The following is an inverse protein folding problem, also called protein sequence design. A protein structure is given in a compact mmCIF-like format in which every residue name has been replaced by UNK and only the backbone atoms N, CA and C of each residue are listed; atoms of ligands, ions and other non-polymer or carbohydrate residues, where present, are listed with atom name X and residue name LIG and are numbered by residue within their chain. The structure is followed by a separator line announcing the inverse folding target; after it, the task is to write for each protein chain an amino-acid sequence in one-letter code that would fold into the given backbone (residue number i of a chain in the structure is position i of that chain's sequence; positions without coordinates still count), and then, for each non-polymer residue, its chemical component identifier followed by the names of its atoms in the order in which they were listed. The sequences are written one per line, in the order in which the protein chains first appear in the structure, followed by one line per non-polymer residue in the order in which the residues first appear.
data_IF_531692782351
#
_entry.id   IF_531692782351
#
_cell.length_a   1.000
_cell.length_b   1.000
_cell.length_c   1.000
_cell.angle_alpha   90.00
_cell.angle_beta   90.00
_cell.angle_gamma   90.00
#
_symmetry.space_group_name_H-M   'P 1'
#
loop_
_entity.id
_entity.type
_entity.pdbx_description
1 polymer ?
#
# COMPACT_ATOMS: atom_id res chain seq x y z
N UNK A 1 -3.29 9.68 -20.97
CA UNK A 1 -2.50 8.47 -21.94
C UNK A 1 -1.33 8.15 -20.57
N UNK A 2 -0.91 8.70 -19.71
CA UNK A 2 0.24 8.40 -18.79
C UNK A 2 0.06 7.71 -17.42
N UNK A 3 -1.04 7.40 -17.28
CA UNK A 3 -1.27 7.24 -15.58
C UNK A 3 -1.83 5.71 -15.79
N UNK A 4 -2.52 4.62 -16.67
CA UNK A 4 -2.16 3.40 -17.51
C UNK A 4 -0.76 2.72 -17.09
N UNK A 5 0.47 3.08 -17.63
CA UNK A 5 1.32 2.93 -17.99
C UNK A 5 2.06 2.48 -16.36
N UNK A 6 1.78 3.60 -15.66
CA UNK A 6 2.50 3.93 -14.44
C UNK A 6 2.17 2.90 -13.52
N UNK A 7 0.59 2.98 -13.55
CA UNK A 7 -0.38 1.49 -12.68
C UNK A 7 0.48 0.50 -12.91
N UNK A 8 0.63 0.48 -13.91
CA UNK A 8 0.59 -1.04 -14.64
C UNK A 8 2.13 -1.65 -14.25
N UNK A 9 3.21 -0.44 -14.19
CA UNK A 9 4.34 -0.63 -12.75
C UNK A 9 4.43 -0.95 -12.03
N UNK A 10 3.29 -0.35 -11.39
CA UNK A 10 2.99 -0.47 -9.95
C UNK A 10 2.55 -1.82 -9.49
N UNK A 11 1.49 -2.29 -10.66
CA UNK A 11 1.29 -3.62 -10.48
C UNK A 11 2.38 -4.86 -10.56
N UNK A 12 3.14 -4.40 -11.20
CA UNK A 12 4.78 -5.23 -11.55
C UNK A 12 5.09 -5.44 -9.68
N UNK A 13 5.31 -4.72 -9.45
CA UNK A 13 5.56 -4.40 -7.55
C UNK A 13 4.70 -5.37 -6.66
N UNK A 14 3.83 -5.63 -6.93
CA UNK A 14 3.23 -6.41 -6.24
C UNK A 14 3.81 -8.00 -6.01
N UNK A 15 3.79 -8.33 -4.72
CA UNK A 15 4.84 -9.08 -4.12
C UNK A 15 6.09 -9.12 -3.36
N UNK A 16 6.76 -7.51 -3.83
CA UNK A 16 8.00 -7.12 -3.62
C UNK A 16 7.97 -6.80 -1.98
N UNK A 17 8.92 -6.69 -1.23
CA UNK A 17 9.17 -6.83 -0.20
C UNK A 17 9.95 -5.27 -0.08
N UNK A 18 9.04 -4.38 0.95
CA UNK A 18 9.88 -3.05 0.94
C UNK A 18 9.56 -2.16 2.48
N UNK A 19 9.81 -1.34 2.67
CA UNK A 19 10.24 -0.90 4.12
C UNK A 19 9.28 0.57 4.19
N UNK A 20 8.63 0.21 4.74
CA UNK A 20 7.74 1.79 5.03
C UNK A 20 8.08 1.87 6.45
N UNK A 21 8.04 3.58 6.76
CA UNK A 21 8.91 3.87 8.08
C UNK A 21 9.48 3.42 8.73
N UNK A 22 10.46 2.73 8.26
CA UNK A 22 11.20 1.29 9.55
C UNK A 22 10.48 0.53 9.54
N UNK A 23 9.29 -0.38 8.97
CA UNK A 23 8.61 -1.54 9.32
C UNK A 23 8.89 -2.15 8.05
N UNK A 24 8.60 -3.76 8.06
CA UNK A 24 9.10 -4.68 7.17
C UNK A 24 7.85 -4.98 6.41
N UNK A 25 7.28 -4.35 5.12
CA UNK A 25 6.40 -4.42 4.50
C UNK A 25 6.06 -5.08 3.20
N UNK A 26 5.16 -5.47 2.76
CA UNK A 26 5.17 -6.32 0.76
C UNK A 26 4.11 -5.36 0.78
N UNK A 27 4.10 -5.48 -0.62
CA UNK A 27 3.20 -4.76 -1.57
C UNK A 27 2.02 -5.99 -1.82
N UNK A 28 0.82 -5.89 -1.64
CA UNK A 28 -0.25 -6.86 -1.54
C UNK A 28 -1.22 -6.66 -2.98
N UNK A 29 -1.28 -5.21 -2.96
CA UNK A 29 -2.48 -5.07 -3.80
C UNK A 29 -2.61 -3.27 -4.29
N UNK A 30 -3.20 -3.08 -5.69
CA UNK A 30 -2.96 -1.43 -5.95
C UNK A 30 -5.00 -1.53 -6.32
N UNK A 31 -5.37 -0.56 -5.31
CA UNK A 31 -6.67 0.07 -5.34
C UNK A 31 -6.93 1.27 -6.11
N UNK A 32 -7.75 1.16 -7.54
CA UNK A 32 -7.90 1.83 -8.03
C UNK A 32 -8.68 1.46 -9.46
N UNK A 33 -9.87 3.07 -9.87
CA UNK A 33 -10.28 2.26 -11.13
C UNK A 33 -10.27 2.75 -11.63
N UNK A 34 -9.36 2.77 -13.13
CA UNK A 34 -9.14 3.43 -14.41
C UNK A 34 -9.87 4.90 -14.46
N UNK A 35 -10.99 5.16 -13.46
CA UNK A 35 -11.64 6.64 -13.63
C UNK A 35 -11.75 6.86 -12.49
N UNK A 36 -11.04 6.88 -11.96
CA UNK A 36 -11.13 8.23 -10.70
C UNK A 36 -8.87 7.80 -10.21
N UNK A 37 -9.02 9.11 -9.71
CA UNK A 37 -7.51 9.71 -9.86
C UNK A 37 -7.17 9.52 -8.20
N UNK A 38 -8.11 8.53 -7.57
CA UNK A 38 -7.70 8.25 -5.72
C UNK A 38 -7.18 6.46 -5.96
N UNK A 39 -5.72 6.34 -6.49
CA UNK A 39 -5.55 4.90 -6.09
C UNK A 39 -4.94 5.26 -5.14
N UNK A 40 -4.95 4.04 -4.35
CA UNK A 40 -4.16 3.48 -3.27
C UNK A 40 -2.96 2.26 -3.30
N UNK A 41 -2.04 2.31 -2.70
CA UNK A 41 -1.03 0.78 -3.08
C UNK A 41 -1.38 0.29 -2.03
N UNK A 42 -1.40 -0.75 -1.47
CA UNK A 42 -2.11 -1.61 0.02
C UNK A 42 -0.93 -2.39 0.24
N UNK A 43 -0.04 -1.57 1.49
CA UNK A 43 1.18 -2.82 1.89
C UNK A 43 0.17 -3.62 3.03
N UNK A 44 1.05 -5.05 3.54
CA UNK A 44 0.87 -5.52 4.11
C UNK A 44 2.49 -5.19 5.34
N UNK A 45 2.03 -4.94 6.64
CA UNK A 45 3.11 -5.26 7.14
C UNK A 45 3.59 -6.38 7.39
N UNK A 46 4.84 -6.64 8.05
CA UNK A 46 5.10 -8.46 9.03
C UNK A 46 5.53 -7.78 10.03
N UNK A 47 4.58 -7.69 10.97
CA UNK A 47 4.80 -7.98 12.06
C UNK A 47 5.04 -9.63 12.70
N UNK A 48 6.00 -9.24 13.94
CA UNK A 48 6.49 -10.86 14.28
C UNK A 48 5.29 -11.65 14.62
N UNK A 49 4.35 -10.77 15.83
CA UNK A 49 3.21 -10.80 16.31
C UNK A 49 1.93 -10.02 15.65
N UNK A 50 0.90 -10.51 14.68
CA UNK A 50 0.46 -9.73 14.24
C UNK A 50 -1.14 -9.13 15.26
N UNK A 51 -1.55 -7.82 15.15
CA UNK A 51 -2.03 -7.23 15.78
C UNK A 51 -3.69 -8.67 16.12
N UNK A 52 -4.41 -8.39 16.88
CA UNK A 52 -5.74 -8.78 17.25
C UNK A 52 -6.96 -7.90 16.64
N UNK A 53 -7.40 -8.43 15.21
CA UNK A 53 -8.35 -7.84 14.82
C UNK A 53 -9.90 -7.77 15.29
N UNK A 54 -10.80 -6.89 15.55
CA UNK A 54 -11.35 -6.72 16.56
C UNK A 54 -12.63 -6.97 15.44
N UNK A 55 -14.30 -7.46 15.56
CA UNK A 55 -15.18 -7.35 14.66
C UNK A 55 -15.87 -6.43 15.06
N UNK A 56 -16.64 -6.27 14.27
CA UNK A 56 -17.46 -4.82 14.39
C UNK A 56 -18.58 -4.83 15.73
N UNK A 57 -18.34 -5.83 16.43
CA UNK A 57 -18.76 -5.38 18.16
C UNK A 57 -17.78 -5.12 18.84
N UNK A 58 -16.29 -4.88 18.54
CA UNK A 58 -15.68 -5.20 19.48
C UNK A 58 -14.66 -6.91 20.05
N UNK A 59 -15.13 -6.95 19.63
CA UNK A 59 -14.83 -8.61 20.11
C UNK A 59 -13.33 -9.08 19.42
N UNK A 60 -12.47 -10.08 20.18
CA UNK A 60 -11.33 -10.36 19.13
C UNK A 60 -11.84 -11.17 18.65
N UNK A 61 -11.33 -11.68 17.11
CA UNK A 61 -11.48 -12.98 16.37
C UNK A 61 -10.15 -13.39 15.99
N UNK A 62 -9.80 -13.14 15.45
CA UNK A 62 -8.57 -13.38 15.01
C UNK A 62 -7.11 -12.38 14.88
N UNK A 63 -6.09 -13.01 14.39
CA UNK A 63 -4.57 -11.97 14.24
C UNK A 63 -4.72 -12.56 12.97
N UNK A 64 -4.35 -10.91 12.22
CA UNK A 64 -4.19 -10.77 10.44
C UNK A 64 -2.80 -9.74 10.66
N UNK A 65 -2.15 -9.65 9.89
CA UNK A 65 -1.02 -8.66 9.61
C UNK A 65 -2.08 -7.19 9.37
N UNK A 66 -1.81 -6.08 9.77
CA UNK A 66 -1.65 -5.10 9.53
C UNK A 66 -2.03 -4.82 7.95
N UNK A 67 -3.14 -4.16 7.56
CA UNK A 67 -2.76 -3.61 6.22
C UNK A 67 -2.64 -1.66 5.86
N UNK A 68 -1.92 -1.31 5.74
CA UNK A 68 -1.50 -0.07 5.41
C UNK A 68 -2.14 0.41 3.72
N UNK A 69 -2.76 1.51 3.94
CA UNK A 69 -3.11 1.85 2.60
C UNK A 69 -2.11 3.25 2.42
N UNK A 70 -0.84 3.63 1.14
CA UNK A 70 -0.68 4.78 0.99
C UNK A 70 -1.35 5.46 -0.59
N UNK A 71 -1.82 6.52 -0.21
CA UNK A 71 -2.77 7.41 -1.85
C UNK A 71 -1.24 6.98 -2.71
N UNK A 72 -1.78 7.02 -3.90
CA UNK A 72 -0.69 7.16 -4.90
C UNK A 72 -0.55 8.65 -5.12
N UNK A 73 -1.74 9.68 -5.63
CA UNK A 73 -1.84 10.77 -5.61
C UNK A 73 -2.00 11.45 -4.42
N UNK A 74 -1.60 13.09 -4.42
CA UNK A 74 -1.85 13.54 -3.23
C UNK A 74 -3.11 14.26 -3.97
N UNK A 75 -3.67 15.91 -3.10
CA UNK A 75 -4.54 16.40 -2.65
C UNK A 75 -4.82 17.26 -4.29
N UNK A 76 -3.57 17.31 -5.24
CA UNK A 76 -3.69 18.31 -6.10
C UNK A 76 -3.65 17.25 -7.60
N UNK A 77 -3.61 16.37 -7.36
CA UNK A 77 -3.00 14.97 -8.29
C UNK A 77 -1.94 14.43 -8.92
N UNK A 78 -0.83 15.52 -8.22
CA UNK A 78 0.91 14.68 -8.12
C UNK A 78 0.82 13.17 -7.21
N UNK A 79 2.27 12.73 -7.35
CA UNK A 79 2.18 11.83 -6.96
C UNK A 79 2.58 11.87 -5.62
N UNK A 80 1.96 10.71 -4.32
CA UNK A 80 2.45 11.46 -3.37
C UNK A 80 3.83 11.22 -2.95
N UNK A 81 4.00 12.06 -1.72
CA UNK A 81 5.20 12.19 -1.07
C UNK A 81 5.79 10.53 -0.14
N UNK A 82 4.82 10.25 0.12
CA UNK A 82 4.73 8.42 0.90
C UNK A 82 4.86 7.85 -0.65
N UNK A 83 4.36 7.49 -1.53
CA UNK A 83 4.48 6.57 -2.36
C UNK A 83 5.70 7.13 -3.18
N UNK A 84 6.30 8.31 -3.42
CA UNK A 84 7.93 8.64 -3.43
C UNK A 84 8.82 7.98 -3.01
N UNK A 85 8.66 8.34 -1.37
CA UNK A 85 9.79 7.71 -0.34
C UNK A 85 9.44 6.43 -0.28
N UNK A 86 8.85 5.68 -0.78
CA UNK A 86 8.61 4.04 -0.64
C UNK A 86 9.52 3.80 -2.17
N UNK A 87 9.29 4.15 -2.92
CA UNK A 87 9.51 3.79 -4.45
C UNK A 87 11.17 3.91 -3.95
N UNK A 88 11.76 4.90 -3.43
CA UNK A 88 13.06 5.58 -3.34
C UNK A 88 13.62 4.34 -2.83
N UNK A 89 12.89 3.57 -1.54
CA UNK A 89 13.19 2.36 -0.50
C UNK A 89 13.27 0.80 -1.31
N UNK A 90 12.68 1.32 -2.61
CA UNK A 90 12.52 -0.10 -3.44
C UNK A 90 13.90 -0.48 -4.12
N UNK A 91 14.72 0.42 -4.31
CA UNK A 91 16.68 -0.07 -5.16
C UNK A 91 15.50 -0.29 -6.67
N UNK A 92 14.62 0.17 -7.38
CA UNK A 92 14.68 0.63 -8.71
C UNK A 92 15.92 0.68 -9.63
#
# INVERSE_FOLDING_TARGET
MTDDAFTQGLRSLIGRDCCYFGRDCRIVEILGDSNTEQGHLVLEAFDVIPPIQTDQFGQAVFRANEHIEVPIHGPQGEFSEELMHLLDGLSL
#
